data_IF_323716205270
#
_entry.id   IF_323716205270
#
_cell.length_a   1.000
_cell.length_b   1.000
_cell.length_c   1.000
_cell.angle_alpha   90.00
_cell.angle_beta   90.00
_cell.angle_gamma   90.00
#
_symmetry.space_group_name_H-M   'P 1'
#
loop_
_entity.id
_entity.type
_entity.pdbx_description
1 polymer ?
#
# COMPACT_ATOMS: atom_id res chain seq x y z
N UNK A 1 4.80 -13.56 10.30
CA UNK A 1 5.41 -14.96 10.16
C UNK A 1 7.10 -14.28 9.86
N UNK A 2 7.24 -13.64 9.14
CA UNK A 2 8.48 -13.21 8.54
C UNK A 2 9.37 -12.44 9.77
N UNK A 3 8.65 -12.07 10.96
CA UNK A 3 9.38 -11.31 11.78
C UNK A 3 9.55 -12.72 12.41
N UNK A 4 8.95 -13.46 12.61
CA UNK A 4 9.72 -15.02 13.23
C UNK A 4 10.78 -15.79 12.80
N UNK A 5 10.61 -15.75 11.37
CA UNK A 5 11.63 -16.69 10.68
C UNK A 5 12.89 -15.33 10.91
N UNK A 6 13.13 -14.02 11.02
CA UNK A 6 13.91 -13.16 10.96
C UNK A 6 14.96 -13.17 12.66
N UNK A 7 14.03 -13.47 13.67
CA UNK A 7 14.33 -13.78 14.85
C UNK A 7 14.28 -14.80 15.31
N UNK A 8 13.93 -16.07 14.33
CA UNK A 8 14.57 -17.81 14.80
C UNK A 8 16.03 -17.63 14.54
N UNK A 9 16.43 -17.11 12.79
CA UNK A 9 17.60 -17.12 12.33
C UNK A 9 18.54 -16.30 13.48
N UNK A 10 18.37 -15.01 13.67
CA UNK A 10 18.97 -13.92 14.39
C UNK A 10 19.36 -15.01 16.24
N UNK A 11 18.68 -15.39 16.51
CA UNK A 11 18.98 -16.49 17.53
C UNK A 11 19.48 -17.62 17.43
N UNK A 12 19.83 -18.15 16.25
CA UNK A 12 20.41 -19.43 15.82
C UNK A 12 22.12 -18.80 15.20
N UNK A 13 22.29 -17.77 15.17
CA UNK A 13 22.89 -17.54 14.04
C UNK A 13 24.32 -15.95 14.51
N UNK A 14 23.05 -15.26 15.39
CA UNK A 14 23.39 -13.76 15.73
C UNK A 14 23.23 -12.88 14.92
N UNK A 15 23.05 -13.03 13.48
CA UNK A 15 23.61 -12.44 12.54
C UNK A 15 22.42 -10.98 12.58
N UNK A 16 22.61 -9.62 12.72
CA UNK A 16 21.52 -8.55 12.79
C UNK A 16 21.06 -8.00 11.92
N UNK A 17 21.42 -8.44 10.73
CA UNK A 17 21.06 -8.24 9.14
C UNK A 17 19.75 -8.54 8.91
N UNK A 18 19.70 -9.28 9.61
CA UNK A 18 18.49 -10.32 9.19
C UNK A 18 17.05 -9.33 9.17
N UNK A 19 17.07 -8.53 11.11
CA UNK A 19 16.40 -7.33 10.95
C UNK A 19 15.67 -6.43 10.10
N UNK A 20 17.25 -6.06 9.44
CA UNK A 20 17.71 -4.83 8.57
C UNK A 20 16.94 -5.16 7.23
N UNK A 21 16.91 -6.14 6.64
CA UNK A 21 16.35 -6.88 5.72
C UNK A 21 14.95 -7.23 6.04
N UNK A 22 14.90 -7.40 6.56
CA UNK A 22 12.99 -7.85 7.29
C UNK A 22 12.52 -6.18 7.19
N UNK A 23 12.50 -5.24 7.86
CA UNK A 23 12.40 -3.96 7.96
C UNK A 23 12.27 -2.89 6.71
N UNK A 24 13.29 -3.02 5.78
CA UNK A 24 13.39 -3.24 4.29
C UNK A 24 12.38 -3.69 3.32
N UNK A 25 11.80 -5.21 3.65
CA UNK A 25 11.11 -5.56 2.96
C UNK A 25 9.57 -4.97 3.40
N UNK A 26 9.37 -5.20 4.74
CA UNK A 26 7.99 -4.22 5.15
C UNK A 26 7.59 -2.63 4.46
N UNK A 27 8.42 -2.27 4.68
CA UNK A 27 8.85 -0.57 3.94
C UNK A 27 8.02 -0.42 2.65
N UNK A 28 8.66 -2.27 1.65
CA UNK A 28 8.67 -1.80 0.24
C UNK A 28 6.95 -2.60 0.13
N UNK A 29 6.55 -3.29 0.97
CA UNK A 29 5.56 -3.75 0.75
C UNK A 29 4.27 -2.63 1.14
N UNK A 30 4.36 -2.16 2.40
CA UNK A 30 3.66 -0.92 2.69
C UNK A 30 3.57 0.29 1.51
N UNK A 31 4.79 0.44 0.89
CA UNK A 31 4.77 1.62 -0.29
C UNK A 31 3.90 0.74 -1.59
N UNK A 32 4.11 -0.35 -1.79
CA UNK A 32 2.97 -1.37 -3.02
C UNK A 32 1.92 -1.27 -2.75
N UNK A 33 1.21 -1.77 -1.46
CA UNK A 33 0.14 -1.15 -1.06
C UNK A 33 -0.67 -0.06 -0.91
N UNK A 34 0.18 1.15 -0.59
CA UNK A 34 -0.45 2.71 -0.53
C UNK A 34 -0.51 3.26 -1.76
N UNK A 35 -0.88 2.31 -3.26
CA UNK A 35 -1.16 3.07 -4.56
C UNK A 35 -2.41 2.25 -5.23
N UNK A 36 -2.84 0.94 -4.14
CA UNK A 36 -4.20 0.25 -4.91
C UNK A 36 -5.79 1.21 -4.08
N UNK A 37 -5.11 2.39 -4.10
CA UNK A 37 -6.50 3.18 -4.17
C UNK A 37 -5.94 4.58 -4.82
N UNK A 38 -5.04 4.66 -5.90
CA UNK A 38 -5.43 5.76 -6.55
C UNK A 38 -6.89 6.06 -7.25
N UNK A 39 -7.68 7.33 -5.97
CA UNK A 39 -8.43 8.18 -6.95
C UNK A 39 -9.37 7.46 -7.93
N UNK A 40 -10.30 6.54 -7.47
CA UNK A 40 -11.38 6.37 -7.81
C UNK A 40 -12.31 8.13 -7.90
N UNK A 41 -12.10 8.96 -7.91
CA UNK A 41 -12.58 10.38 -8.42
C UNK A 41 -13.52 10.30 -9.22
N UNK A 42 -14.74 9.41 -8.88
CA UNK A 42 -16.15 9.75 -10.25
C UNK A 42 -16.45 10.81 -10.01
N UNK A 43 -15.94 11.72 -10.90
CA UNK A 43 -16.09 13.43 -11.22
C UNK A 43 -17.55 12.96 -12.12
N UNK A 44 -18.99 12.68 -11.16
CA UNK A 44 -20.04 12.99 -12.03
C UNK A 44 -21.13 14.09 -12.57
N UNK A 45 -20.11 14.01 -14.31
CA UNK A 45 -20.59 15.36 -15.04
C UNK A 45 -21.95 14.52 -15.68
N UNK A 46 -22.88 15.07 -15.07
CA UNK A 46 -24.18 14.99 -15.02
C UNK A 46 -25.17 16.10 -15.61
N UNK A 47 -25.07 16.13 -16.98
CA UNK A 47 -25.09 17.26 -17.94
C UNK A 47 -27.04 17.07 -17.90
N UNK A 48 -27.92 17.20 -17.21
CA UNK A 48 -29.03 16.93 -16.92
C UNK A 48 -29.55 18.39 -16.94
N UNK A 49 -28.55 19.26 -16.59
CA UNK A 49 -30.09 20.83 -16.39
C UNK A 49 -29.76 21.51 -17.71
N UNK A 50 -29.16 21.27 -18.91
CA UNK A 50 -29.42 21.99 -19.94
C UNK A 50 -30.87 21.66 -20.67
N UNK A 51 -31.60 21.15 -20.60
CA UNK A 51 -32.89 20.50 -21.11
C UNK A 51 -33.67 21.52 -20.87
N UNK A 52 -33.99 22.06 -19.53
CA UNK A 52 -35.13 23.08 -19.05
C UNK A 52 -35.15 24.66 -19.61
N UNK A 53 -34.05 24.84 -20.13
CA UNK A 53 -33.68 26.19 -20.44
C UNK A 53 -33.70 26.35 -22.03
N UNK A 54 -34.44 25.39 -22.76
CA UNK A 54 -34.74 25.74 -24.05
C UNK A 54 -35.91 25.28 -24.27
N UNK A 55 -36.83 25.93 -23.63
CA UNK A 55 -38.39 26.43 -24.82
C UNK A 55 -38.85 25.49 -25.09
#
# INVERSE_FOLDING_TARGET
MLRQMAWNTFKHTGNVNTFIELIEIENIQKNMEGNQYGNIEDKGDNNSRKQYERL
#
